data_IF_363668172382
#
_entry.id   IF_363668172382
#
_cell.length_a   1.000
_cell.length_b   1.000
_cell.length_c   1.000
_cell.angle_alpha   90.00
_cell.angle_beta   90.00
_cell.angle_gamma   90.00
#
_symmetry.space_group_name_H-M   'P 1'
#
loop_
_entity.id
_entity.type
_entity.pdbx_description
1 polymer ?
#
# COMPACT_ATOMS: atom_id res chain seq x y z
N UNK A 1 60.47 -10.65 -93.63
CA UNK A 1 58.96 -11.64 -94.10
C UNK A 1 58.47 -10.88 -92.72
N UNK A 2 57.24 -10.21 -92.91
CA UNK A 2 55.90 -10.40 -92.40
C UNK A 2 56.06 -10.85 -91.14
N UNK A 3 55.01 -10.21 -89.99
CA UNK A 3 53.61 -9.25 -90.42
C UNK A 3 53.13 -9.01 -88.76
N UNK A 4 52.27 -8.09 -88.48
CA UNK A 4 51.29 -7.84 -88.16
C UNK A 4 51.39 -7.60 -86.38
N UNK A 5 51.26 -7.26 -85.93
CA UNK A 5 49.96 -6.16 -85.56
C UNK A 5 49.00 -6.44 -84.18
N UNK A 6 48.94 -5.38 -83.75
CA UNK A 6 47.96 -5.69 -82.37
C UNK A 6 48.04 -4.07 -81.22
N UNK A 7 46.76 -3.65 -81.86
CA UNK A 7 47.05 -2.29 -81.18
C UNK A 7 45.55 -2.61 -80.02
N UNK A 8 46.31 -1.86 -79.10
CA UNK A 8 45.40 -2.51 -77.41
C UNK A 8 44.81 -0.58 -77.16
N UNK A 9 43.23 -1.38 -76.98
CA UNK A 9 42.11 -0.18 -76.80
C UNK A 9 41.63 0.17 -75.49
N UNK A 10 42.83 1.03 -74.91
CA UNK A 10 42.65 1.46 -73.29
C UNK A 10 40.75 2.05 -72.97
N UNK A 11 40.02 1.13 -72.92
CA UNK A 11 38.83 2.00 -72.33
C UNK A 11 38.63 2.42 -70.82
N UNK A 12 39.18 3.81 -70.42
CA UNK A 12 39.20 4.69 -69.72
C UNK A 12 37.59 4.51 -69.48
N UNK A 13 37.49 3.88 -68.42
CA UNK A 13 36.20 3.77 -67.52
C UNK A 13 36.07 5.11 -66.22
N UNK A 14 35.46 6.34 -67.22
CA UNK A 14 34.89 7.47 -66.49
C UNK A 14 33.60 7.12 -65.34
N UNK A 15 34.13 6.79 -63.81
CA UNK A 15 33.75 6.91 -63.14
C UNK A 15 33.22 8.47 -62.23
N UNK A 16 31.37 8.68 -62.82
CA UNK A 16 31.35 9.40 -62.22
C UNK A 16 30.56 9.38 -61.20
N UNK A 17 30.95 9.75 -59.99
CA UNK A 17 31.32 9.75 -58.28
C UNK A 17 29.71 11.04 -58.64
N UNK A 18 28.42 10.56 -58.58
CA UNK A 18 27.58 10.99 -58.43
C UNK A 18 27.10 11.33 -56.40
N UNK A 19 27.44 12.34 -56.15
CA UNK A 19 27.27 12.94 -54.82
C UNK A 19 25.89 13.21 -55.32
N UNK A 20 24.89 12.07 -54.51
CA UNK A 20 23.60 11.96 -54.11
C UNK A 20 23.26 12.98 -52.66
N UNK A 21 23.48 13.86 -52.66
CA UNK A 21 22.94 14.57 -51.12
C UNK A 21 21.35 13.84 -51.25
N UNK A 22 20.99 12.76 -49.86
CA UNK A 22 19.88 12.73 -49.58
C UNK A 22 19.17 13.92 -48.91
N UNK A 23 18.43 15.01 -49.60
CA UNK A 23 17.76 15.64 -48.70
C UNK A 23 16.41 14.83 -48.40
N UNK A 24 16.17 14.51 -46.76
CA UNK A 24 15.37 14.29 -46.04
C UNK A 24 14.43 15.65 -45.58
N UNK A 25 13.46 15.69 -47.01
CA UNK A 25 12.05 16.37 -46.33
C UNK A 25 11.90 16.13 -44.80
N UNK A 26 11.47 16.85 -43.95
CA UNK A 26 11.32 16.49 -42.75
C UNK A 26 9.67 17.35 -43.10
N UNK A 27 8.53 16.26 -42.67
CA UNK A 27 7.62 17.20 -42.36
C UNK A 27 7.10 18.04 -41.45
N UNK A 28 6.45 19.51 -41.59
CA UNK A 28 6.38 20.39 -41.33
C UNK A 28 5.40 19.84 -39.58
N UNK A 29 5.98 20.18 -38.76
CA UNK A 29 5.48 20.00 -37.24
C UNK A 29 4.65 21.41 -37.13
N UNK A 30 3.45 20.97 -36.74
CA UNK A 30 2.50 22.14 -36.93
C UNK A 30 2.15 22.34 -35.07
N UNK A 31 2.17 21.33 -34.64
CA UNK A 31 2.30 21.84 -33.12
C UNK A 31 2.95 20.49 -32.11
N UNK A 32 3.16 20.66 -31.25
CA UNK A 32 4.21 19.65 -29.69
C UNK A 32 3.15 19.75 -28.47
N UNK A 33 3.12 18.72 -27.87
CA UNK A 33 2.39 18.20 -26.51
C UNK A 33 3.09 18.29 -25.44
N UNK A 34 3.32 18.41 -24.50
CA UNK A 34 4.29 18.60 -23.67
C UNK A 34 3.03 17.77 -22.59
N UNK A 35 3.41 16.54 -21.57
CA UNK A 35 2.89 15.83 -20.71
C UNK A 35 4.09 15.94 -20.00
N UNK A 36 3.48 15.03 -18.20
CA UNK A 36 4.40 14.80 -17.46
C UNK A 36 4.09 13.36 -16.74
N UNK A 37 3.99 12.76 -15.99
CA UNK A 37 3.95 12.02 -15.23
C UNK A 37 3.29 11.59 -13.93
N UNK A 38 3.39 13.13 -13.21
CA UNK A 38 2.48 13.85 -12.13
C UNK A 38 1.83 15.35 -12.65
N UNK A 39 1.06 15.63 -12.21
CA UNK A 39 0.91 17.02 -11.98
C UNK A 39 1.19 17.67 -10.49
N UNK A 40 1.69 16.92 -9.89
CA UNK A 40 2.56 17.21 -7.75
C UNK A 40 3.17 16.11 -8.06
N UNK A 41 4.22 16.71 -6.97
CA UNK A 41 5.32 16.07 -6.81
C UNK A 41 5.72 15.77 -4.99
N UNK A 42 6.22 15.41 -4.04
CA UNK A 42 7.06 15.87 -3.29
C UNK A 42 8.49 16.39 -3.65
N UNK A 43 9.23 17.44 -2.72
CA UNK A 43 10.63 18.11 -3.27
C UNK A 43 11.38 16.68 -3.12
N UNK A 44 12.52 17.02 -4.00
CA UNK A 44 13.31 15.49 -4.01
C UNK A 44 13.00 14.88 -5.02
N UNK A 45 11.41 14.49 -5.16
CA UNK A 45 10.92 13.44 -6.24
C UNK A 45 11.37 13.85 -7.82
N UNK A 46 11.64 13.04 -8.98
CA UNK A 46 11.74 13.39 -9.70
C UNK A 46 10.04 13.56 -10.87
N UNK A 47 10.43 14.31 -11.71
CA UNK A 47 9.06 14.65 -12.43
C UNK A 47 9.89 13.93 -13.84
N UNK A 48 9.13 13.47 -14.42
CA UNK A 48 9.58 13.07 -16.25
C UNK A 48 8.10 13.39 -16.97
N UNK A 49 8.92 14.13 -18.19
CA UNK A 49 8.43 14.53 -18.80
C UNK A 49 8.77 13.93 -20.80
N UNK A 50 7.34 14.24 -21.23
CA UNK A 50 7.18 13.40 -22.81
C UNK A 50 6.45 14.67 -23.33
N UNK A 51 6.83 14.49 -24.52
CA UNK A 51 6.70 15.60 -25.95
C UNK A 51 6.72 14.58 -26.85
N UNK A 52 5.60 15.18 -27.61
CA UNK A 52 4.78 14.40 -28.75
C UNK A 52 4.27 15.38 -30.27
N UNK A 53 4.23 14.98 -31.31
CA UNK A 53 4.24 15.96 -32.15
C UNK A 53 2.42 15.96 -31.98
N UNK A 54 2.13 16.78 -33.19
CA UNK A 54 0.61 16.83 -33.79
C UNK A 54 0.23 15.17 -34.34
N UNK A 55 1.12 14.51 -35.02
CA UNK A 55 1.18 13.35 -35.66
C UNK A 55 1.17 12.30 -34.62
N UNK A 56 1.31 12.50 -33.32
CA UNK A 56 1.48 11.44 -31.93
C UNK A 56 3.16 10.79 -32.25
N UNK A 57 4.44 11.41 -32.95
CA UNK A 57 5.43 10.99 -32.93
C UNK A 57 6.17 11.82 -31.52
N UNK A 58 6.94 10.24 -30.84
CA UNK A 58 7.60 10.82 -30.01
C UNK A 58 8.86 11.09 -29.89
N UNK A 59 8.86 12.96 -29.49
CA UNK A 59 10.42 13.40 -30.31
C UNK A 59 11.15 13.83 -28.72
N UNK A 60 10.77 13.40 -27.33
CA UNK A 60 10.89 13.91 -26.22
C UNK A 60 12.71 14.09 -25.91
N UNK A 61 13.32 13.40 -26.94
CA UNK A 61 14.82 12.98 -26.64
C UNK A 61 15.39 14.51 -27.36
N UNK A 62 14.44 14.99 -28.73
CA UNK A 62 15.17 15.66 -29.72
C UNK A 62 14.65 17.54 -29.75
N UNK A 63 13.46 17.36 -28.16
CA UNK A 63 13.00 18.19 -27.43
C UNK A 63 13.31 19.02 -26.78
N UNK A 64 13.85 20.39 -26.65
CA UNK A 64 14.35 21.22 -25.28
C UNK A 64 13.22 21.47 -24.22
N UNK A 65 13.34 21.54 -23.14
CA UNK A 65 12.40 21.47 -21.96
C UNK A 65 12.88 22.65 -21.04
N UNK A 66 12.08 23.52 -20.79
CA UNK A 66 12.33 24.40 -19.74
C UNK A 66 11.45 24.46 -18.39
N UNK A 67 12.05 25.07 -17.35
CA UNK A 67 11.46 24.79 -15.86
C UNK A 67 11.42 26.08 -15.51
N UNK A 68 10.73 27.03 -15.24
CA UNK A 68 10.48 28.48 -15.27
C UNK A 68 11.28 29.37 -16.17
N UNK A 69 11.23 29.35 -17.17
CA UNK A 69 12.04 29.60 -18.46
C UNK A 69 13.56 29.56 -18.38
N UNK A 70 13.66 28.32 -17.47
CA UNK A 70 15.69 27.93 -17.27
C UNK A 70 15.27 26.83 -18.23
N UNK A 71 16.51 26.56 -19.47
CA UNK A 71 16.76 25.24 -19.97
C UNK A 71 17.16 24.11 -19.13
N UNK A 72 16.46 22.81 -19.25
CA UNK A 72 17.23 21.69 -18.55
C UNK A 72 17.72 20.62 -19.23
N UNK A 73 18.58 20.04 -18.86
CA UNK A 73 19.16 18.61 -18.89
C UNK A 73 18.66 17.19 -19.46
N UNK A 74 18.11 17.01 -20.04
CA UNK A 74 17.01 15.64 -20.56
C UNK A 74 16.11 15.98 -20.16
N UNK A 75 15.00 15.00 -19.78
CA UNK A 75 13.27 15.11 -19.51
C UNK A 75 12.79 15.06 -18.34
N UNK A 76 13.83 14.67 -17.65
CA UNK A 76 13.62 15.08 -15.96
C UNK A 76 14.20 15.84 -15.45
N UNK A 77 13.08 16.47 -14.27
CA UNK A 77 13.37 17.06 -13.48
C UNK A 77 13.13 17.08 -11.57
N UNK A 78 13.79 17.83 -10.56
CA UNK A 78 14.10 17.19 -9.45
C UNK A 78 13.98 18.30 -8.57
N UNK A 79 12.84 19.05 -7.86
CA UNK A 79 12.62 20.28 -7.16
C UNK A 79 12.80 20.06 -5.75
N UNK A 80 13.33 21.09 -5.89
CA UNK A 80 14.45 21.25 -4.68
C UNK A 80 13.01 22.14 -3.67
N UNK A 81 12.43 22.88 -3.98
CA UNK A 81 12.10 23.98 -3.01
C UNK A 81 10.18 23.89 -3.44
N UNK A 82 9.17 24.48 -2.77
CA UNK A 82 7.71 24.02 -2.45
C UNK A 82 7.19 25.33 -3.67
N UNK A 83 6.40 24.65 -4.77
CA UNK A 83 5.52 26.28 -5.43
C UNK A 83 4.93 25.34 -6.36
N UNK A 84 5.00 25.85 -7.29
CA UNK A 84 4.06 25.99 -8.78
C UNK A 84 5.43 26.08 -9.80
N UNK A 85 5.57 25.13 -10.64
CA UNK A 85 6.60 25.54 -11.48
C UNK A 85 5.82 25.53 -13.33
N UNK A 86 6.40 26.06 -14.34
CA UNK A 86 5.82 26.18 -15.37
C UNK A 86 6.50 25.64 -16.41
N UNK A 87 6.38 24.56 -17.06
CA UNK A 87 6.86 23.66 -18.08
C UNK A 87 6.70 24.24 -19.18
N UNK A 88 7.32 24.15 -19.94
CA UNK A 88 7.45 24.53 -21.52
C UNK A 88 8.21 23.28 -22.55
N UNK A 89 8.05 22.85 -23.62
CA UNK A 89 9.20 22.41 -24.39
C UNK A 89 8.76 23.36 -25.73
N UNK A 90 10.51 23.06 -26.58
CA UNK A 90 10.30 23.41 -27.72
C UNK A 90 10.70 22.53 -28.58
N UNK A 91 10.53 22.49 -29.67
CA UNK A 91 11.15 21.36 -31.19
C UNK A 91 10.85 22.29 -32.35
N UNK A 92 11.89 22.54 -33.18
CA UNK A 92 12.10 22.99 -34.60
C UNK A 92 11.47 24.47 -34.15
N UNK A 93 11.96 25.18 -32.86
CA UNK A 93 11.03 26.68 -32.90
C UNK A 93 9.39 27.01 -32.92
N UNK A 94 8.65 25.44 -32.69
CA UNK A 94 7.25 24.95 -32.21
C UNK A 94 7.26 25.15 -30.56
N UNK A 95 6.68 25.97 -30.06
CA UNK A 95 6.48 25.65 -28.76
C UNK A 95 4.71 24.86 -28.18
N UNK A 96 5.24 24.21 -27.40
CA UNK A 96 4.10 23.52 -26.50
C UNK A 96 3.52 24.58 -25.56
N UNK A 97 1.88 24.18 -25.54
CA UNK A 97 1.33 24.95 -24.29
C UNK A 97 1.93 24.40 -22.97
N UNK A 98 1.88 25.39 -21.94
CA UNK A 98 2.85 25.35 -20.95
C UNK A 98 2.07 24.50 -20.25
N UNK A 99 2.67 23.50 -19.14
CA UNK A 99 1.95 22.97 -18.13
C UNK A 99 2.43 23.45 -16.84
N UNK A 100 1.31 23.39 -15.55
CA UNK A 100 2.03 23.97 -13.84
C UNK A 100 2.11 22.29 -13.63
N UNK A 101 3.36 22.01 -13.01
CA UNK A 101 4.10 21.04 -11.67
C UNK A 101 3.79 21.53 -10.47
N UNK A 102 3.42 21.35 -9.50
CA UNK A 102 3.34 21.80 -7.94
C UNK A 102 4.38 20.37 -7.54
N UNK A 103 5.45 21.36 -6.55
CA UNK A 103 6.08 20.88 -5.43
C UNK A 103 5.44 21.29 -4.34
N UNK A 104 5.57 20.07 -3.38
CA UNK A 104 5.06 20.58 -1.67
C UNK A 104 5.93 19.51 -0.81
N UNK A 105 6.20 19.94 0.48
CA UNK A 105 6.81 19.64 1.60
C UNK A 105 6.88 18.18 1.80
N UNK A 106 5.68 17.31 1.30
CA UNK A 106 4.91 16.20 1.70
C UNK A 106 3.93 16.40 2.79
N UNK A 107 3.05 17.61 3.43
CA UNK A 107 2.58 17.75 4.16
C UNK A 107 1.15 17.89 3.24
N UNK A 108 0.89 17.93 2.46
CA UNK A 108 -0.48 17.56 1.75
C UNK A 108 -0.68 16.05 1.47
N UNK A 109 0.21 15.46 1.44
CA UNK A 109 0.27 13.63 1.08
C UNK A 109 -0.81 13.06 2.04
N UNK A 110 -1.53 12.64 2.10
CA UNK A 110 -2.69 12.06 2.58
C UNK A 110 -2.92 10.14 2.36
N UNK A 111 -3.31 9.61 3.27
CA UNK A 111 -3.12 8.12 2.87
C UNK A 111 -4.55 7.63 2.77
N UNK A 112 -4.95 6.30 2.05
CA UNK A 112 -6.29 5.62 2.37
C UNK A 112 -6.22 5.09 3.69
N UNK A 113 -7.39 5.58 4.10
CA UNK A 113 -8.03 5.40 5.96
C UNK A 113 -8.66 4.15 5.91
N UNK A 114 -7.91 3.16 6.57
CA UNK A 114 -8.19 2.23 6.63
C UNK A 114 -8.89 1.71 8.36
N UNK A 115 -10.23 1.34 8.40
CA UNK A 115 -10.81 0.79 9.72
C UNK A 115 -10.33 -0.64 10.40
N UNK A 116 -9.89 -0.43 11.47
CA UNK A 116 -9.19 -2.21 12.48
C UNK A 116 -10.39 -2.20 13.24
N UNK A 117 -10.38 -3.93 13.06
CA UNK A 117 -11.52 -4.11 13.65
C UNK A 117 -11.35 -5.77 14.78
N UNK A 118 -11.08 -5.19 15.85
CA UNK A 118 -10.24 -6.32 17.05
C UNK A 118 -12.01 -6.88 17.44
N UNK A 119 -12.11 -8.64 16.38
CA UNK A 119 -13.57 -8.96 17.70
C UNK A 119 -13.25 -9.74 18.30
N UNK A 120 -13.35 -9.31 19.57
CA UNK A 120 -12.94 -10.47 20.81
C UNK A 120 -13.73 -11.66 21.12
N UNK A 121 -13.55 -12.85 20.96
CA UNK A 121 -14.42 -14.11 20.07
C UNK A 121 -14.45 -15.20 20.85
N UNK A 122 -14.75 -16.62 20.70
CA UNK A 122 -14.55 -17.84 20.70
C UNK A 122 -15.32 -18.97 20.14
N UNK A 123 -14.66 -20.06 19.91
CA UNK A 123 -15.50 -20.98 19.64
C UNK A 123 -16.68 -21.50 20.75
N UNK A 124 -16.67 -21.08 21.73
CA UNK A 124 -17.62 -21.90 23.04
C UNK A 124 -18.78 -20.64 22.37
N UNK A 125 -18.58 -19.61 22.12
CA UNK A 125 -19.19 -18.24 22.76
C UNK A 125 -20.36 -18.70 21.03
N UNK A 126 -21.51 -19.03 21.73
CA UNK A 126 -22.93 -19.24 20.24
C UNK A 126 -23.39 -17.60 20.38
N UNK A 127 -23.26 -16.58 20.53
CA UNK A 127 -23.09 -14.76 20.28
C UNK A 127 -22.18 -14.72 18.91
N UNK A 128 -21.26 -15.28 19.24
CA UNK A 128 -19.82 -15.09 18.42
C UNK A 128 -20.37 -14.82 16.95
N UNK A 129 -20.91 -15.72 16.29
CA UNK A 129 -20.93 -16.16 14.68
C UNK A 129 -21.83 -14.50 14.34
N UNK A 130 -22.68 -14.14 15.28
CA UNK A 130 -23.07 -12.84 14.61
C UNK A 130 -21.81 -11.32 14.09
N UNK A 131 -21.19 -11.35 14.67
CA UNK A 131 -19.93 -10.41 14.28
C UNK A 131 -19.65 -10.74 13.56
N UNK A 132 -19.12 -12.03 13.20
CA UNK A 132 -18.50 -12.75 12.37
C UNK A 132 -19.11 -12.59 11.23
N UNK A 133 -20.62 -12.99 10.49
CA UNK A 133 -21.14 -12.13 9.82
C UNK A 133 -21.24 -11.17 10.05
N UNK A 134 -21.40 -9.69 10.81
CA UNK A 134 -21.23 -8.24 10.33
C UNK A 134 -20.15 -7.74 9.74
N UNK A 135 -19.10 -8.99 9.97
CA UNK A 135 -17.40 -8.13 9.89
C UNK A 135 -17.75 -8.44 8.13
N UNK A 136 -18.00 -9.96 7.64
CA UNK A 136 -18.56 -10.52 6.01
C UNK A 136 -19.58 -9.35 5.58
N UNK A 137 -20.91 -8.73 6.52
CA UNK A 137 -21.62 -7.49 5.61
C UNK A 137 -20.81 -6.14 4.99
N UNK A 138 -19.71 -5.76 6.03
CA UNK A 138 -18.78 -4.76 5.94
C UNK A 138 -18.06 -4.92 4.79
N UNK A 139 -17.34 -6.13 4.86
CA UNK A 139 -16.30 -6.25 3.55
C UNK A 139 -17.15 -6.46 2.73
N UNK A 140 -18.11 -6.89 2.32
CA UNK A 140 -19.17 -6.81 1.10
C UNK A 140 -19.37 -5.03 0.88
N UNK A 141 -19.10 -4.15 1.42
CA UNK A 141 -19.62 -2.94 1.33
C UNK A 141 -18.06 -1.73 1.37
N UNK A 142 -17.13 -3.02 1.54
CA UNK A 142 -15.52 -1.77 1.46
C UNK A 142 -14.42 -2.57 1.56
N UNK A 143 -13.49 -2.70 1.37
CA UNK A 143 -12.42 -3.31 1.36
C UNK A 143 -11.27 -2.02 2.17
N UNK A 144 -11.73 -1.62 2.74
CA UNK A 144 -10.73 -0.47 3.51
C UNK A 144 -11.02 -0.85 5.32
N UNK A 145 -11.33 -2.57 4.84
CA UNK A 145 -11.07 -2.56 6.80
C UNK A 145 -10.24 -3.79 6.94
N UNK A 146 -9.73 -3.59 7.66
CA UNK A 146 -8.40 -5.16 8.33
C UNK A 146 -9.20 -5.84 9.95
N UNK A 147 -9.27 -6.82 9.62
CA UNK A 147 -9.87 -7.47 10.48
C UNK A 147 -9.08 -8.33 11.64
N UNK A 148 -9.40 -8.46 12.97
CA UNK A 148 -8.42 -9.22 13.64
C UNK A 148 -9.36 -10.23 14.56
N UNK A 149 -9.30 -11.74 14.48
CA UNK A 149 -10.17 -12.11 15.47
C UNK A 149 -8.81 -12.37 16.81
N UNK A 150 -9.42 -12.20 17.83
CA UNK A 150 -8.95 -12.09 19.10
C UNK A 150 -9.76 -13.15 19.54
N UNK A 151 -8.80 -14.66 19.86
CA UNK A 151 -10.08 -16.04 20.12
C UNK A 151 -9.20 -15.74 22.10
N UNK A 152 -10.90 -16.28 22.81
CA UNK A 152 -10.40 -16.12 23.88
C UNK A 152 -11.15 -17.24 24.61
N UNK A 153 -11.66 -17.77 26.12
CA UNK A 153 -10.29 -17.24 27.22
C UNK A 153 -9.43 -18.33 28.04
N UNK A 154 -10.03 -19.59 27.45
CA UNK A 154 -9.22 -20.86 27.58
C UNK A 154 -8.55 -21.83 26.63
N UNK A 155 -6.89 -21.92 27.46
CA UNK A 155 -6.28 -23.25 26.53
C UNK A 155 -6.59 -24.54 27.08
N UNK A 156 -7.47 -24.49 28.32
CA UNK A 156 -7.20 -25.92 28.73
C UNK A 156 -8.82 -26.38 27.94
N UNK A 157 -8.80 -27.86 27.73
CA UNK A 157 -9.39 -28.36 27.05
C UNK A 157 -10.43 -29.20 28.05
N UNK A 158 -10.57 -28.95 29.17
CA UNK A 158 -11.53 -29.37 30.45
C UNK A 158 -12.76 -28.34 30.47
N UNK A 159 -12.18 -26.98 29.82
CA UNK A 159 -12.78 -25.91 30.71
C UNK A 159 -13.93 -25.29 29.93
N UNK A 160 -15.44 -25.13 30.19
CA UNK A 160 -16.39 -24.68 29.09
C UNK A 160 -16.20 -24.15 28.34
N UNK A 161 -14.87 -23.01 28.63
CA UNK A 161 -14.65 -21.58 27.43
C UNK A 161 -13.10 -22.25 26.79
N UNK A 162 -13.36 -23.12 26.50
CA UNK A 162 -11.82 -23.91 25.86
C UNK A 162 -12.08 -23.33 24.27
N UNK A 163 -11.10 -22.84 24.12
CA UNK A 163 -10.76 -21.93 22.79
C UNK A 163 -9.58 -22.56 22.08
N UNK A 164 -9.38 -23.55 21.05
CA UNK A 164 -7.90 -24.08 20.48
C UNK A 164 -7.00 -22.81 19.99
N UNK A 165 -7.65 -21.63 20.03
CA UNK A 165 -6.94 -20.15 19.31
C UNK A 165 -6.73 -19.63 20.36
N UNK A 166 -7.08 -19.66 21.41
CA UNK A 166 -6.61 -18.61 22.63
C UNK A 166 -5.87 -17.94 22.36
N UNK A 167 -5.29 -16.71 22.62
CA UNK A 167 -4.57 -15.55 22.90
C UNK A 167 -4.90 -14.58 23.68
N UNK A 168 -3.70 -14.95 24.77
CA UNK A 168 -3.72 -14.31 26.05
C UNK A 168 -3.67 -12.63 25.79
N UNK A 169 -4.65 -11.97 25.80
CA UNK A 169 -4.58 -10.41 25.80
C UNK A 169 -5.31 -9.89 26.85
N UNK A 170 -5.13 -10.49 28.25
CA UNK A 170 -5.78 -9.60 29.26
C UNK A 170 -4.96 -8.39 29.60
N UNK A 171 -3.97 -8.06 29.75
CA UNK A 171 -3.76 -6.56 29.86
C UNK A 171 -3.87 -5.64 28.39
N UNK A 172 -4.86 -5.86 27.48
CA UNK A 172 -5.39 -5.03 26.26
C UNK A 172 -6.53 -5.15 26.90
N UNK A 173 -7.72 -6.33 27.27
CA UNK A 173 -8.98 -6.28 27.93
C UNK A 173 -9.16 -5.40 29.15
N UNK A 174 -8.02 -4.88 29.66
CA UNK A 174 -8.67 -4.67 30.79
C UNK A 174 -8.33 -3.00 30.73
N UNK A 175 -8.16 -2.33 29.17
CA UNK A 175 -7.47 -0.80 28.82
C UNK A 175 -9.36 -0.38 28.20
N UNK A 176 -9.48 -2.09 27.70
CA UNK A 176 -10.53 -1.81 26.56
C UNK A 176 -12.04 -1.70 27.37
N UNK A 177 -11.71 -2.37 28.66
CA UNK A 177 -13.03 -2.95 29.49
C UNK A 177 -13.71 -3.70 28.84
N UNK A 178 -13.14 -5.29 28.58
CA UNK A 178 -14.28 -6.24 28.14
C UNK A 178 -14.28 -6.80 29.12
N UNK A 179 -15.86 -7.11 29.34
CA UNK A 179 -16.54 -7.98 30.25
C UNK A 179 -16.98 -9.02 30.29
N UNK A 180 -16.92 -9.58 28.62
CA UNK A 180 -17.42 -10.28 28.03
C UNK A 180 -17.74 -10.84 26.68
N UNK A 181 -17.90 -11.61 26.01
CA UNK A 181 -17.99 -11.73 23.98
C UNK A 181 -19.30 -12.40 23.90
N UNK A 182 -19.78 -12.07 22.71
CA UNK A 182 -18.58 -11.29 21.80
C UNK A 182 -18.53 -9.56 21.80
N UNK A 183 -17.35 -8.85 22.05
CA UNK A 183 -17.07 -7.76 21.59
C UNK A 183 -15.91 -7.37 20.17
N UNK A 184 -17.00 -6.04 19.20
CA UNK A 184 -16.29 -6.33 18.30
C UNK A 184 -15.78 -4.84 18.73
N UNK A 185 -14.03 -3.95 18.57
CA UNK A 185 -13.82 -3.10 18.63
C UNK A 185 -13.29 -2.71 17.32
N UNK A 186 -13.51 -0.81 16.93
CA UNK A 186 -12.95 -0.45 15.85
C UNK A 186 -12.05 0.52 16.45
N UNK A 187 -11.39 0.54 15.54
CA UNK A 187 -10.07 1.21 16.08
C UNK A 187 -9.66 1.00 17.72
N UNK A 188 -9.59 -0.07 17.51
CA UNK A 188 -9.27 -0.16 19.12
C UNK A 188 -10.13 0.01 20.46
N UNK A 189 -10.31 1.50 20.41
CA UNK A 189 -11.26 2.07 21.52
C UNK A 189 -12.47 2.46 21.71
N UNK A 190 -13.37 2.23 19.97
CA UNK A 190 -14.64 2.70 19.82
C UNK A 190 -15.22 1.14 20.10
N UNK A 191 -16.48 0.94 20.98
CA UNK A 191 -17.22 -0.73 20.55
C UNK A 191 -17.73 0.06 19.43
N UNK A 192 -17.97 -1.44 18.34
CA UNK A 192 -18.92 -1.39 17.66
C UNK A 192 -20.48 -1.67 18.59
N UNK A 193 -21.25 -0.60 17.75
CA UNK A 193 -22.52 -0.92 18.59
C UNK A 193 -23.21 -2.39 18.57
N UNK A 194 -23.59 -3.08 19.53
CA UNK A 194 -24.15 -4.66 19.63
C UNK A 194 -25.04 -4.81 18.59
N UNK A 195 -25.40 -5.99 18.13
CA UNK A 195 -25.75 -6.24 17.02
C UNK A 195 -25.73 -5.23 15.43
N UNK A 196 -24.30 -5.60 15.65
CA UNK A 196 -23.38 -5.38 14.51
C UNK A 196 -23.93 -5.48 13.42
N UNK A 197 -24.61 -6.61 13.15
CA UNK A 197 -25.27 -6.92 11.51
C UNK A 197 -25.56 -5.50 11.03
N UNK A 198 -26.70 -4.88 12.11
CA UNK A 198 -27.91 -4.01 11.81
C UNK A 198 -27.11 -2.50 12.04
N UNK A 199 -25.99 -2.67 12.29
CA UNK A 199 -24.33 -1.20 12.56
C UNK A 199 -23.56 -1.25 11.75
N UNK A 200 -23.54 -1.89 10.20
CA UNK A 200 -22.36 -1.74 9.71
C UNK A 200 -21.95 -0.35 9.14
N UNK A 201 -23.15 0.23 9.30
CA UNK A 201 -22.69 1.84 8.98
C UNK A 201 -21.54 2.64 10.05
N UNK A 202 -21.58 1.97 11.05
CA UNK A 202 -20.71 2.75 12.13
C UNK A 202 -19.10 2.54 11.04
N UNK A 203 -18.86 1.10 10.85
CA UNK A 203 -17.75 0.75 10.01
C UNK A 203 -17.57 1.91 8.50
N UNK A 204 -18.42 1.50 8.11
CA UNK A 204 -18.18 2.21 6.80
C UNK A 204 -17.66 3.76 7.17
N UNK A 205 -18.80 4.71 7.82
CA UNK A 205 -18.58 6.03 8.41
C UNK A 205 -17.00 6.08 9.19
N UNK A 206 -16.28 5.13 9.44
CA UNK A 206 -14.96 5.36 9.39
C UNK A 206 -14.07 5.15 8.66
N UNK A 207 -14.32 4.74 7.83
CA UNK A 207 -13.77 4.68 6.56
C UNK A 207 -14.00 5.69 5.45
N UNK A 208 -14.39 6.83 5.84
CA UNK A 208 -14.73 8.36 5.46
C UNK A 208 -14.17 9.62 5.89
N UNK A 209 -14.43 10.62 5.59
CA UNK A 209 -14.38 11.98 6.22
C UNK A 209 -12.64 11.93 6.23
N UNK A 210 -12.00 13.28 7.09
CA UNK A 210 -10.55 13.35 6.90
C UNK A 210 -9.66 11.94 6.55
N UNK A 211 -8.66 12.13 5.55
CA UNK A 211 -7.76 10.63 5.07
C UNK A 211 -6.48 11.19 6.35
N UNK A 212 -6.08 10.32 7.11
CA UNK A 212 -5.08 10.39 7.89
C UNK A 212 -3.41 10.95 7.46
N UNK A 213 -2.93 11.32 8.12
CA UNK A 213 -1.61 11.86 7.75
C UNK A 213 -0.46 10.93 7.94
N UNK A 214 -0.67 9.53 7.85
CA UNK A 214 0.41 8.78 8.52
C UNK A 214 -0.02 7.44 7.40
N UNK A 215 0.67 6.97 6.80
CA UNK A 215 0.44 5.52 5.87
C UNK A 215 1.26 4.75 5.88
N UNK A 216 1.06 3.21 6.13
CA UNK A 216 1.75 2.02 6.58
C UNK A 216 2.27 1.40 5.29
N UNK A 217 3.28 0.51 5.25
CA UNK A 217 3.35 -0.36 4.27
C UNK A 217 4.57 -1.42 4.31
N UNK A 218 4.32 -2.47 3.97
CA UNK A 218 5.02 -3.96 4.57
C UNK A 218 5.81 -4.77 3.21
N UNK A 219 6.85 -5.41 3.80
CA UNK A 219 7.69 -5.99 3.17
C UNK A 219 7.92 -7.27 3.74
N UNK A 220 7.33 -8.56 3.51
CA UNK A 220 7.64 -9.74 4.02
C UNK A 220 7.56 -10.81 3.41
N UNK A 221 8.53 -12.11 4.00
CA UNK A 221 8.75 -13.09 3.61
C UNK A 221 8.83 -14.24 4.92
N UNK A 222 8.53 -15.34 4.10
CA UNK A 222 9.18 -16.45 5.03
C UNK A 222 10.12 -16.95 4.39
N UNK A 223 11.52 -17.62 5.15
CA UNK A 223 12.69 -18.01 4.75
C UNK A 223 13.15 -19.20 5.54
N UNK A 224 11.96 -20.70 4.87
CA UNK A 224 12.37 -21.65 5.75
C UNK A 224 11.14 -21.38 7.33
N UNK A 225 11.89 -21.71 8.04
CA UNK A 225 11.26 -21.07 9.66
C UNK A 225 10.80 -19.92 10.31
N UNK A 226 11.71 -19.02 9.52
CA UNK A 226 11.79 -17.87 10.20
C UNK A 226 10.85 -16.44 9.10
N UNK A 227 10.05 -16.46 9.69
CA UNK A 227 9.45 -14.85 9.21
C UNK A 227 10.31 -13.56 9.25
N UNK A 228 10.06 -12.87 8.33
CA UNK A 228 11.01 -11.61 8.15
C UNK A 228 9.43 -10.85 7.93
N UNK A 229 9.53 -9.38 8.40
CA UNK A 229 8.54 -8.74 8.39
C UNK A 229 9.49 -6.97 8.02
N UNK A 230 9.40 -6.22 7.44
CA UNK A 230 9.86 -4.74 7.43
C UNK A 230 8.55 -3.78 7.59
N UNK A 231 8.39 -3.21 8.24
CA UNK A 231 7.51 -2.24 8.23
C UNK A 231 7.61 -1.05 8.62
N UNK A 232 7.23 -0.31 7.15
CA UNK A 232 7.39 1.34 7.11
C UNK A 232 6.32 1.90 7.41
N UNK A 233 6.36 3.46 7.83
CA UNK A 233 5.63 4.47 8.45
C UNK A 233 5.81 5.91 8.23
N UNK A 234 5.28 6.04 6.57
CA UNK A 234 5.36 7.18 6.41
C UNK A 234 4.65 8.68 6.81
N UNK A 235 5.14 9.58 7.53
CA UNK A 235 4.56 10.57 8.07
C UNK A 235 4.12 12.28 7.01
N UNK A 236 3.12 12.25 6.87
CA UNK A 236 2.83 13.87 6.57
C UNK A 236 2.61 14.94 7.18
N UNK A 237 2.85 14.58 8.43
CA UNK A 237 2.76 16.14 9.60
C UNK A 237 3.47 15.14 10.89
N UNK A 238 3.69 16.21 11.46
CA UNK A 238 4.23 15.54 12.90
C UNK A 238 3.33 15.06 13.91
N UNK A 239 3.89 13.78 14.31
CA UNK A 239 3.31 12.86 15.34
C UNK A 239 4.03 12.84 16.94
N UNK A 240 3.24 12.45 18.04
CA UNK A 240 3.97 12.32 19.40
C UNK A 240 3.06 11.75 20.03
N UNK A 241 3.74 10.71 21.03
CA UNK A 241 3.47 9.63 21.84
C UNK A 241 2.79 8.72 21.17
N UNK A 242 3.16 8.34 19.76
CA UNK A 242 1.95 7.01 18.85
C UNK A 242 3.54 6.13 19.23
N UNK A 243 2.57 4.78 18.55
CA UNK A 243 3.12 3.50 18.89
C UNK A 243 2.80 2.91 17.96
N UNK A 244 3.56 1.65 17.42
CA UNK A 244 3.66 0.37 16.63
C UNK A 244 3.00 -0.82 17.20
N UNK A 245 2.17 -0.94 16.74
CA UNK A 245 1.20 -2.50 17.06
C UNK A 245 1.27 -3.30 15.61
N UNK A 246 1.97 -4.93 15.56
CA UNK A 246 2.12 -5.69 14.66
C UNK A 246 2.04 -6.96 14.99
N UNK A 247 0.74 -7.87 14.41
CA UNK A 247 0.08 -8.90 14.53
C UNK A 247 0.48 -10.06 13.59
N UNK A 248 0.28 -10.96 14.11
CA UNK A 248 0.61 -12.15 13.26
C UNK A 248 -0.73 -13.09 13.45
N UNK A 249 -1.55 -13.26 12.02
CA UNK A 249 -2.90 -13.61 11.94
C UNK A 249 -2.37 -15.06 11.64
N UNK A 250 -3.43 -16.00 11.73
CA UNK A 250 -3.73 -16.78 10.61
C UNK A 250 -5.08 -16.73 10.09
N UNK A 251 -4.98 -17.55 8.45
CA UNK A 251 -6.47 -17.56 8.21
C UNK A 251 -6.74 -19.29 7.88
N UNK A 252 -8.06 -19.46 7.62
CA UNK A 252 -8.65 -20.93 7.09
C UNK A 252 -8.00 -22.24 8.23
N UNK A 253 -8.37 -21.38 9.63
CA UNK A 253 -8.28 -22.65 10.56
C UNK A 253 -9.70 -23.34 10.72
N UNK A 254 -9.65 -24.35 10.72
CA UNK A 254 -11.00 -25.36 10.96
C UNK A 254 -11.50 -25.82 12.44
N UNK A 255 -12.63 -25.55 13.08
CA UNK A 255 -12.80 -25.66 14.46
C UNK A 255 -14.12 -25.31 14.00
N UNK A 256 -14.75 -26.30 15.25
CA UNK A 256 -16.65 -26.37 15.47
C UNK A 256 -16.88 -25.15 16.36
N UNK A 257 -18.28 -24.00 15.61
CA UNK A 257 -18.24 -22.97 16.65
C UNK A 257 -19.86 -23.41 17.39
N UNK A 258 -20.14 -22.53 18.62
CA UNK A 258 -21.01 -22.93 18.74
C UNK A 258 -22.07 -21.52 18.25
N UNK A 259 -23.36 -21.41 18.27
CA UNK A 259 -24.04 -20.82 17.31
C UNK A 259 -25.50 -20.75 17.86
N UNK A 260 -25.52 -19.59 18.26
CA UNK A 260 -27.53 -19.61 19.20
C UNK A 260 -28.08 -18.86 17.56
N UNK A 261 -27.21 -18.07 16.28
CA UNK A 261 -28.09 -17.61 15.61
C UNK A 261 -28.55 -17.98 14.44
N UNK A 262 -28.68 -17.22 13.15
CA UNK A 262 -29.39 -18.13 12.36
C UNK A 262 -28.85 -17.48 10.92
N UNK A 263 -27.72 -16.85 10.93
CA UNK A 263 -26.69 -16.73 10.02
C UNK A 263 -26.19 -17.45 9.29
N UNK A 264 -26.00 -18.78 10.15
CA UNK A 264 -24.97 -19.90 9.21
C UNK A 264 -26.26 -21.28 9.20
N UNK A 265 -25.64 -22.32 9.77
CA UNK A 265 -26.75 -23.50 10.18
C UNK A 265 -28.02 -23.62 10.75
N UNK A 266 -27.86 -22.39 11.37
CA UNK A 266 -28.96 -22.11 12.57
C UNK A 266 -28.72 -22.41 14.15
N UNK A 267 -29.14 -22.57 15.28
CA UNK A 267 -28.72 -22.25 16.48
C UNK A 267 -28.02 -23.96 16.80
N UNK A 268 -27.24 -24.02 17.55
CA UNK A 268 -26.39 -25.56 17.83
C UNK A 268 -24.88 -25.40 17.22
N UNK A 269 -24.10 -26.28 16.81
CA UNK A 269 -22.95 -25.79 16.34
C UNK A 269 -23.15 -26.19 14.97
N UNK A 270 -22.20 -25.22 14.34
CA UNK A 270 -21.48 -25.02 13.30
C UNK A 270 -20.57 -25.78 13.42
N UNK A 271 -20.39 -27.33 12.62
CA UNK A 271 -19.37 -27.68 12.06
C UNK A 271 -18.30 -27.52 11.38
N UNK A 272 -17.21 -28.28 11.39
CA UNK A 272 -16.05 -27.10 10.47
C UNK A 272 -15.99 -25.98 10.15
N UNK A 273 -16.51 -25.13 11.24
CA UNK A 273 -16.29 -23.77 10.81
C UNK A 273 -15.10 -23.37 10.36
N UNK A 274 -14.56 -22.64 9.50
CA UNK A 274 -12.94 -21.22 9.48
C UNK A 274 -13.38 -20.37 9.70
N UNK A 275 -12.69 -20.70 10.91
CA UNK A 275 -12.08 -19.30 11.70
C UNK A 275 -10.86 -18.54 10.37
N UNK A 276 -11.33 -17.12 10.20
CA UNK A 276 -9.85 -16.10 9.54
C UNK A 276 -9.77 -15.35 10.47
N UNK A 277 -8.60 -14.56 10.50
CA UNK A 277 -7.93 -13.47 10.78
C UNK A 277 -7.42 -13.40 12.29
N UNK A 278 -7.68 -14.92 12.82
CA UNK A 278 -6.92 -15.59 14.11
C UNK A 278 -5.84 -14.91 15.19
N UNK A 279 -5.75 -14.17 15.61
CA UNK A 279 -4.74 -13.27 15.99
C UNK A 279 -3.72 -14.95 16.80
N UNK A 280 -2.12 -15.16 16.21
CA UNK A 280 -1.74 -16.49 16.89
C UNK A 280 -0.09 -15.32 17.66
N UNK A 281 0.15 -14.49 17.06
CA UNK A 281 1.32 -13.80 17.71
C UNK A 281 1.24 -12.35 17.65
N UNK A 282 1.51 -11.30 18.77
CA UNK A 282 1.88 -10.27 18.38
C UNK A 282 3.69 -10.02 18.79
N UNK A 283 4.25 -9.10 17.63
CA UNK A 283 5.57 -8.99 17.51
C UNK A 283 6.13 -8.05 18.11
N UNK A 284 5.36 -6.97 18.23
CA UNK A 284 5.89 -5.89 19.59
C UNK A 284 4.79 -6.38 20.75
N UNK A 285 4.95 -5.41 21.63
CA UNK A 285 4.22 -5.51 22.66
C UNK A 285 2.66 -5.30 22.90
N UNK A 286 2.06 -5.91 23.26
CA UNK A 286 0.34 -5.63 22.60
C UNK A 286 0.28 -4.16 22.81
N UNK A 287 0.23 -3.80 23.70
CA UNK A 287 -0.15 -1.74 24.01
C UNK A 287 0.69 -1.30 23.11
N UNK A 288 1.98 -1.53 22.24
CA UNK A 288 2.55 -1.26 21.37
C UNK A 288 3.85 -0.44 21.28
N UNK A 289 4.64 -0.54 20.99
CA UNK A 289 5.89 -0.27 20.79
C UNK A 289 6.33 1.42 20.35
N UNK A 290 6.30 2.18 21.21
CA UNK A 290 6.68 3.36 21.13
C UNK A 290 7.61 3.60 20.03
N UNK A 291 7.23 4.88 19.18
CA UNK A 291 7.77 5.80 17.96
C UNK A 291 8.67 6.82 18.63
N UNK A 292 10.44 7.17 18.48
CA UNK A 292 10.56 8.14 19.48
C UNK A 292 9.84 9.16 18.65
N UNK A 293 9.50 11.12 19.15
CA UNK A 293 9.09 12.03 18.23
C UNK A 293 10.29 12.32 17.71
N UNK A 294 11.36 12.23 17.07
CA UNK A 294 12.87 12.87 16.59
C UNK A 294 12.07 11.52 15.42
N UNK A 295 11.82 10.40 15.12
CA UNK A 295 11.14 9.55 13.87
C UNK A 295 9.95 9.68 13.38
N UNK A 296 9.14 10.70 13.76
CA UNK A 296 7.48 10.89 13.08
C UNK A 296 7.09 12.24 12.89
N UNK A 297 8.36 12.85 12.39
CA UNK A 297 7.86 14.57 11.88
C UNK A 297 7.75 14.60 10.59
N UNK A 298 7.16 15.43 10.06
CA UNK A 298 7.03 15.74 8.51
C UNK A 298 8.11 15.05 7.63
N UNK A 299 7.58 14.16 6.86
CA UNK A 299 8.39 14.14 5.79
C UNK A 299 9.31 12.24 5.99
N UNK A 300 9.35 12.25 7.36
CA UNK A 300 10.10 11.05 7.56
C UNK A 300 9.39 10.10 7.37
N UNK A 301 9.84 8.91 7.06
CA UNK A 301 9.54 7.55 7.24
C UNK A 301 10.32 6.69 8.55
N UNK A 302 9.45 6.23 9.09
CA UNK A 302 10.14 5.22 10.28
C UNK A 302 10.07 3.66 9.85
N UNK A 303 11.48 3.21 9.71
CA UNK A 303 11.45 1.28 9.72
C UNK A 303 11.53 0.50 10.62
N UNK A 304 10.55 -0.29 10.86
CA UNK A 304 10.85 -1.31 11.70
C UNK A 304 11.41 -2.91 11.14
N UNK A 305 12.13 -3.21 11.01
CA UNK A 305 12.42 -4.32 10.84
C UNK A 305 12.41 -5.62 11.65
N UNK A 306 11.67 -6.90 11.51
CA UNK A 306 12.17 -7.83 12.78
C UNK A 306 12.19 -9.62 11.65
N UNK A 307 12.61 -10.10 12.16
CA UNK A 307 13.41 -11.77 11.70
C UNK A 307 13.31 -12.37 13.28
N UNK A 308 12.05 -13.58 13.11
CA UNK A 308 11.82 -14.51 14.26
C UNK A 308 11.53 -15.45 13.90
N UNK A 309 11.74 -16.60 14.44
CA UNK A 309 10.82 -17.70 14.25
C UNK A 309 9.14 -18.04 13.60
N UNK A 310 9.33 -18.94 12.97
CA UNK A 310 7.09 -18.61 12.96
C UNK A 310 6.75 -19.44 14.20
N UNK A 311 6.13 -18.19 14.58
CA UNK A 311 5.40 -18.44 16.06
C UNK A 311 5.08 -20.44 15.79
N UNK A 312 4.92 -21.19 17.04
CA UNK A 312 4.83 -22.37 17.19
C UNK A 312 3.37 -22.98 17.12
N UNK A 313 2.26 -22.30 17.27
CA UNK A 313 0.98 -22.14 17.15
C UNK A 313 0.28 -22.26 15.15
N UNK A 314 1.39 -21.42 14.39
CA UNK A 314 0.68 -21.40 13.10
C UNK A 314 0.37 -23.01 12.38
N UNK A 315 -0.39 -23.17 11.87
CA UNK A 315 -0.71 -24.59 11.60
C UNK A 315 -0.43 -24.66 9.57
N UNK A 316 -0.42 -23.40 9.65
CA UNK A 316 -0.41 -23.35 7.64
C UNK A 316 0.34 -22.07 7.75
N UNK A 317 1.73 -22.04 7.18
CA UNK A 317 2.70 -21.06 6.77
C UNK A 317 2.25 -20.18 5.79
N UNK A 318 1.06 -20.72 4.78
CA UNK A 318 0.86 -19.90 3.66
C UNK A 318 -0.71 -19.09 3.96
N UNK A 319 -1.37 -18.90 5.41
CA UNK A 319 -2.56 -18.75 5.69
C UNK A 319 -1.73 -17.47 6.47
N UNK A 320 -0.51 -17.18 7.30
CA UNK A 320 0.07 -16.13 7.67
C UNK A 320 -0.79 -14.33 7.05
N UNK A 321 -1.37 -14.05 7.95
CA UNK A 321 -1.30 -12.56 7.03
C UNK A 321 -1.12 -11.48 8.65
N UNK A 322 -0.45 -10.64 8.26
CA UNK A 322 0.21 -9.36 9.33
C UNK A 322 -0.59 -8.28 9.23
N UNK A 323 -0.88 -7.66 10.63
CA UNK A 323 -1.68 -6.36 10.80
C UNK A 323 -0.85 -5.73 10.98
N UNK A 324 -0.38 -4.57 11.00
CA UNK A 324 0.07 -3.31 11.53
C UNK A 324 -0.53 -2.08 11.62
N UNK A 325 -0.41 -1.37 12.80
CA UNK A 325 -1.02 -0.22 12.91
C UNK A 325 -0.36 0.51 14.13
N UNK A 326 -0.55 2.16 13.88
CA UNK A 326 0.31 2.79 14.52
C UNK A 326 -1.70 3.35 15.75
N UNK A 327 -1.29 3.19 17.00
CA UNK A 327 -2.18 3.86 17.71
C UNK A 327 -1.55 5.10 18.47
N UNK A 328 -2.39 6.11 18.72
CA UNK A 328 -1.90 7.41 20.13
C UNK A 328 -1.99 7.11 20.89
N UNK A 329 -1.40 8.01 22.23
CA UNK A 329 -1.34 7.96 23.67
C UNK A 329 -2.85 7.40 24.15
N UNK A 330 -4.11 7.92 23.52
CA UNK A 330 -5.13 7.03 23.73
C UNK A 330 -5.37 5.39 23.75
N UNK A 331 -4.64 5.37 23.12
CA UNK A 331 -4.48 3.62 22.66
C UNK A 331 -5.94 3.68 21.10
N UNK A 332 -6.09 4.80 19.91
CA UNK A 332 -6.88 4.68 19.42
C UNK A 332 -6.37 4.31 18.24
N UNK A 333 -6.57 3.41 17.22
CA UNK A 333 -5.73 3.34 15.97
C UNK A 333 -5.84 4.51 14.92
N UNK A 334 -5.28 4.96 14.47
CA UNK A 334 -4.62 5.94 13.85
C UNK A 334 -4.97 5.68 12.55
N UNK A 335 -4.07 4.45 12.03
CA UNK A 335 -4.34 3.70 10.17
C UNK A 335 -4.00 2.65 10.33
N UNK A 336 -4.31 1.66 9.91
CA UNK A 336 -4.13 0.57 9.87
C UNK A 336 -3.84 -0.35 8.37
N UNK A 337 -2.74 -1.25 8.20
CA UNK A 337 -2.07 -1.67 6.85
C UNK A 337 -2.04 -3.75 7.12
N UNK A 338 -2.92 -4.60 6.36
CA UNK A 338 -2.45 -5.26 6.31
C UNK A 338 -1.64 -6.50 5.22
N UNK A 339 -0.88 -7.38 5.36
CA UNK A 339 -0.15 -7.88 4.76
C UNK A 339 -0.04 -9.49 4.78
N UNK A 340 -0.27 -10.37 3.13
CA UNK A 340 -0.30 -12.12 2.66
C UNK A 340 1.51 -11.92 3.45
N UNK A 341 1.75 -12.96 3.03
CA UNK A 341 3.30 -13.47 2.85
C UNK A 341 3.74 -13.26 1.26
N UNK A 342 5.06 -12.87 1.32
CA UNK A 342 5.72 -12.76 0.21
C UNK A 342 4.85 -11.28 -0.28
N UNK A 343 4.47 -10.27 0.43
CA UNK A 343 4.01 -9.12 0.14
C UNK A 343 4.93 -7.98 -0.01
N UNK A 344 5.37 -7.11 -1.00
CA UNK A 344 6.37 -6.03 -1.04
C UNK A 344 5.33 -4.56 -1.67
N UNK A 345 4.80 -3.86 -0.33
CA UNK A 345 4.01 -2.93 -0.65
C UNK A 345 4.25 -1.65 -0.88
N UNK A 346 3.91 -0.63 -1.51
CA UNK A 346 3.99 0.95 -1.47
C UNK A 346 2.70 1.15 -0.70
N UNK A 347 3.36 2.55 -0.29
CA UNK A 347 2.24 3.12 0.74
C UNK A 347 0.66 3.79 -0.13
N UNK A 348 -0.35 3.91 0.51
CA UNK A 348 -1.25 4.02 -0.08
C UNK A 348 -1.48 5.40 -0.35
N UNK A 349 -0.85 6.25 -0.89
CA UNK A 349 -0.93 7.68 -1.14
C UNK A 349 -2.29 8.08 -1.58
N UNK A 350 -2.78 9.44 -1.86
CA UNK A 350 -3.25 9.53 -2.18
C UNK A 350 -3.62 11.49 -2.67
#
# INVERSE_FOLDING_TARGET
MNKFGLIGFFVALFCCFSCSNEYKILEPVESISLTADSSVKVIGETIVFSVTTNSGTNITEEATIFVNNTLIDGNTFTGSETGDLMIKAEYLGVESAPITIRFHDGSETNFIKRVLIEDYTGTWCGNCPRVNHAVELAYAQTDKIVTVGIHRSSSNPADANYDPFNFDTSELEAIVNISGYPRALLNRMTRWTPLEQNNITQVINLTQGENPKLGLAMTTSIDGSTLNLETNVKFSKNFSNIKLVIYVLENGLIYDQVNYTNFYTGPGTISNFQHNHVLRACLTPLLGESIANSNSGLGQTYTKTISVPVPSNIANLNNIEFVAFIVDENNKSINVRKAGVGENQDFEEL
#
